data_IF_807284288534
#
_entry.id   IF_807284288534
#
_cell.length_a   1.000
_cell.length_b   1.000
_cell.length_c   1.000
_cell.angle_alpha   90.00
_cell.angle_beta   90.00
_cell.angle_gamma   90.00
#
_symmetry.space_group_name_H-M   'P 1'
#
loop_
_entity.id
_entity.type
_entity.pdbx_description
1 polymer ?
#
# COMPACT_ATOMS: atom_id res chain seq x y z
N UNK A 1 11.37 -4.69 10.92
CA UNK A 1 10.71 -5.70 10.56
C UNK A 1 9.77 -6.60 11.38
N UNK A 2 8.53 -6.37 11.52
CA UNK A 2 8.07 -7.43 12.58
C UNK A 2 7.05 -8.35 12.01
N UNK A 3 7.51 -9.62 11.64
CA UNK A 3 6.44 -10.55 11.03
C UNK A 3 5.23 -10.86 11.08
N UNK A 4 4.36 -10.40 10.69
CA UNK A 4 3.32 -11.10 10.71
C UNK A 4 2.62 -12.38 9.66
N UNK A 5 2.73 -12.67 9.37
CA UNK A 5 3.54 -14.02 8.44
C UNK A 5 4.78 -14.52 8.12
N UNK A 6 5.47 -15.63 8.59
CA UNK A 6 6.37 -16.03 8.13
C UNK A 6 6.75 -16.46 6.67
N UNK A 7 8.48 -16.34 6.22
CA UNK A 7 8.46 -16.73 5.03
C UNK A 7 9.13 -17.66 5.09
N UNK A 8 8.90 -18.70 4.63
CA UNK A 8 9.88 -19.77 4.46
C UNK A 8 10.68 -19.32 3.33
N UNK A 9 11.99 -19.65 2.74
CA UNK A 9 13.19 -19.72 1.88
C UNK A 9 12.22 -20.04 0.92
N UNK A 10 12.82 -18.30 -0.26
CA UNK A 10 12.02 -18.65 -1.32
C UNK A 10 10.55 -18.21 -1.25
N UNK A 11 9.66 -17.72 -0.02
CA UNK A 11 8.55 -17.25 -0.28
C UNK A 11 8.54 -15.75 0.44
N UNK A 12 7.41 -15.38 0.00
CA UNK A 12 6.81 -14.04 -0.09
C UNK A 12 6.34 -14.03 1.75
N UNK A 13 6.67 -13.47 2.58
CA UNK A 13 6.60 -13.25 3.91
C UNK A 13 5.63 -11.97 3.95
N UNK A 14 5.07 -11.89 4.83
CA UNK A 14 4.21 -10.33 5.07
C UNK A 14 4.78 -9.82 6.52
N UNK A 15 5.31 -8.31 6.57
CA UNK A 15 6.02 -8.05 8.21
C UNK A 15 5.14 -6.50 8.50
N UNK A 16 5.13 -5.82 9.16
CA UNK A 16 5.08 -4.54 9.75
C UNK A 16 6.05 -3.78 9.20
N UNK A 17 6.21 -2.92 8.59
CA UNK A 17 7.04 -1.62 8.60
C UNK A 17 7.55 -1.11 9.48
N UNK A 18 8.76 -1.30 9.81
CA UNK A 18 9.75 -0.64 11.06
C UNK A 18 10.65 1.14 10.52
N UNK A 19 11.07 1.96 11.25
CA UNK A 19 11.39 3.02 10.89
C UNK A 19 13.09 2.56 10.45
N UNK A 20 13.45 1.57 11.24
CA UNK A 20 14.59 0.83 10.43
C UNK A 20 14.72 0.53 8.87
N UNK A 21 13.83 0.24 8.44
CA UNK A 21 13.67 -0.22 7.21
C UNK A 21 13.94 0.23 6.17
N UNK A 22 14.55 1.69 6.50
CA UNK A 22 14.79 2.59 5.42
C UNK A 22 15.63 2.47 4.49
N UNK A 23 16.61 1.79 4.86
CA UNK A 23 17.44 1.35 3.17
C UNK A 23 16.50 0.37 2.46
N UNK A 24 15.81 -0.65 2.98
CA UNK A 24 15.09 -1.83 2.13
C UNK A 24 14.32 -1.09 1.39
N UNK A 25 13.60 -0.02 1.69
CA UNK A 25 12.64 1.15 1.36
C UNK A 25 12.71 1.61 0.22
N UNK A 26 14.31 2.44 0.83
CA UNK A 26 14.63 2.99 -0.66
C UNK A 26 15.08 1.90 -1.77
N UNK A 27 15.70 0.87 -1.51
CA UNK A 27 16.27 -0.13 -2.58
C UNK A 27 14.35 -0.31 -2.99
N UNK A 28 13.60 -0.54 -2.81
CA UNK A 28 12.20 -0.93 -2.94
C UNK A 28 12.37 0.37 -4.48
N UNK A 29 12.34 1.25 -3.92
CA UNK A 29 11.47 2.93 -4.84
C UNK A 29 12.74 2.68 -5.98
N UNK A 30 13.92 2.39 -5.86
CA UNK A 30 14.88 2.53 -7.30
C UNK A 30 14.39 1.30 -8.05
N UNK A 31 14.14 0.36 -7.43
CA UNK A 31 13.36 -0.62 -8.64
C UNK A 31 12.12 -0.56 -9.38
N UNK A 32 11.27 0.62 -8.72
CA UNK A 32 9.80 0.53 -9.65
C UNK A 32 10.58 1.32 -11.07
N UNK A 33 9.51 0.63 -12.08
CA UNK A 33 9.65 1.87 -13.07
C UNK A 33 8.83 2.97 -12.88
N UNK A 34 9.12 4.05 -14.04
CA UNK A 34 8.64 5.53 -13.83
C UNK A 34 6.92 5.29 -14.22
N UNK A 35 6.40 4.35 -14.90
CA UNK A 35 4.62 3.78 -14.58
C UNK A 35 4.10 3.52 -13.35
N UNK A 36 5.03 2.86 -12.40
CA UNK A 36 4.77 2.38 -11.23
C UNK A 36 4.75 3.40 -10.19
N UNK A 37 5.91 4.39 -10.48
CA UNK A 37 6.24 5.62 -9.29
C UNK A 37 4.75 6.26 -9.98
N UNK A 38 4.90 6.66 -11.01
CA UNK A 38 3.66 7.92 -11.33
C UNK A 38 2.50 7.36 -10.84
N UNK A 39 1.95 6.47 -11.12
CA UNK A 39 0.50 5.42 -10.59
C UNK A 39 0.23 5.29 -9.31
N UNK A 40 1.85 5.24 -8.61
CA UNK A 40 1.58 5.43 -7.39
C UNK A 40 1.82 6.76 -6.88
N UNK A 41 2.09 7.97 -7.08
CA UNK A 41 2.39 9.10 -6.77
C UNK A 41 1.52 10.52 -7.28
N UNK A 42 0.86 10.15 -8.61
CA UNK A 42 -0.40 10.63 -9.23
C UNK A 42 0.50 11.70 -10.09
N UNK A 43 1.96 11.80 -10.36
CA UNK A 43 2.44 13.02 -10.76
C UNK A 43 3.82 12.58 -11.39
N UNK A 44 4.33 12.81 -12.18
CA UNK A 44 5.88 12.40 -12.61
C UNK A 44 6.80 12.20 -11.81
N UNK A 45 7.56 11.10 -11.51
CA UNK A 45 8.97 10.83 -10.49
C UNK A 45 10.27 10.68 -11.27
N UNK A 46 10.63 11.59 -11.59
CA UNK A 46 11.75 11.57 -12.73
C UNK A 46 12.80 10.72 -11.41
N UNK A 47 13.20 10.90 -10.67
CA UNK A 47 13.84 9.99 -9.27
C UNK A 47 13.42 9.42 -8.36
N UNK A 48 14.30 8.15 -7.74
CA UNK A 48 12.82 7.62 -6.83
C UNK A 48 13.24 8.62 -5.62
N UNK A 49 14.39 9.12 -5.33
CA UNK A 49 14.19 10.01 -3.91
C UNK A 49 13.15 11.06 -3.97
N UNK A 50 13.14 11.92 -5.34
CA UNK A 50 11.38 12.87 -5.20
C UNK A 50 10.22 12.11 -4.63
N UNK A 51 10.13 11.05 -4.80
CA UNK A 51 9.23 10.24 -4.11
C UNK A 51 9.00 9.72 -2.57
N UNK A 52 10.40 10.76 -2.04
CA UNK A 52 10.45 10.78 -0.51
C UNK A 52 10.12 9.53 0.17
N UNK A 53 10.63 8.27 0.05
CA UNK A 53 9.88 6.91 0.34
C UNK A 53 10.68 7.09 2.02
N UNK A 54 11.56 8.27 2.93
CA UNK A 54 11.87 8.66 4.19
C UNK A 54 10.33 8.54 5.13
N UNK A 55 9.27 9.35 4.80
CA UNK A 55 7.54 9.41 4.60
C UNK A 55 7.00 8.32 4.83
N UNK A 56 7.52 7.29 4.04
CA UNK A 56 6.72 6.33 4.12
C UNK A 56 6.97 5.34 5.77
N UNK A 57 8.33 5.98 6.51
CA UNK A 57 8.75 5.26 7.32
C UNK A 57 8.25 6.10 8.81
N UNK A 58 7.31 7.13 8.58
CA UNK A 58 6.72 7.69 9.66
C UNK A 58 5.39 6.95 9.87
N UNK A 59 5.60 5.91 10.57
CA UNK A 59 5.10 4.89 11.42
C UNK A 59 4.97 4.66 12.71
N UNK A 60 3.14 4.77 13.14
CA UNK A 60 3.43 4.89 14.47
C UNK A 60 2.57 3.61 15.56
N UNK A 61 1.90 2.89 14.15
CA UNK A 61 1.01 1.81 14.30
C UNK A 61 -0.13 1.65 15.02
N UNK A 62 -0.46 2.56 14.67
CA UNK A 62 -2.09 3.23 15.14
C UNK A 62 -2.51 4.32 14.34
N UNK A 63 -2.03 5.57 13.84
CA UNK A 63 -2.76 6.09 12.99
C UNK A 63 -2.47 6.10 11.72
N UNK A 64 -0.92 5.58 11.54
CA UNK A 64 -0.11 5.47 10.29
C UNK A 64 0.41 4.45 10.27
N UNK A 65 0.38 3.03 9.69
CA UNK A 65 0.74 1.81 9.58
C UNK A 65 0.72 1.46 8.05
N UNK A 66 2.08 0.20 8.03
CA UNK A 66 2.68 0.24 6.75
C UNK A 66 2.70 -1.40 7.02
N UNK A 67 2.27 -2.38 5.95
CA UNK A 67 1.96 -3.96 5.60
C UNK A 67 3.59 -3.80 4.50
N UNK A 68 4.09 -4.72 4.72
CA UNK A 68 5.50 -4.84 3.69
C UNK A 68 5.18 -6.56 3.24
N UNK A 69 5.45 -6.79 2.19
CA UNK A 69 5.76 -7.52 1.96
C UNK A 69 7.22 -8.27 1.62
N UNK A 70 8.08 -9.16 1.68
CA UNK A 70 9.27 -9.74 2.00
C UNK A 70 9.99 -10.75 1.52
N UNK A 71 10.95 -10.69 0.75
CA UNK A 71 11.74 -12.19 -0.07
C UNK A 71 13.21 -11.72 0.56
N UNK A 72 13.68 -12.68 0.64
CA UNK A 72 15.43 -12.36 1.36
C UNK A 72 15.76 -11.34 1.85
N UNK A 73 15.10 -10.95 2.81
CA UNK A 73 15.11 -9.16 3.56
C UNK A 73 15.10 -8.56 2.54
N UNK A 74 14.42 -8.37 1.59
CA UNK A 74 14.00 -7.00 0.83
C UNK A 74 12.67 -6.97 0.19
N UNK A 75 12.20 -6.06 0.63
CA UNK A 75 10.90 -5.49 0.48
C UNK A 75 10.70 -5.33 -0.64
N UNK A 76 9.38 -6.13 -1.24
CA UNK A 76 8.99 -6.15 -2.34
C UNK A 76 7.30 -5.37 -2.67
N UNK A 77 7.22 -4.99 -1.45
CA UNK A 77 5.44 -3.96 -2.10
C UNK A 77 5.54 -3.62 -0.56
N UNK A 78 4.85 -2.51 -0.56
CA UNK A 78 3.68 -1.51 0.36
C UNK A 78 2.84 -1.37 0.53
N UNK A 79 2.03 -1.60 1.87
CA UNK A 79 0.56 -1.81 1.57
C UNK A 79 0.21 -0.24 2.61
N UNK A 80 -0.36 0.96 2.59
CA UNK A 80 -0.04 1.76 3.85
C UNK A 80 -1.67 2.20 3.99
N UNK A 81 -2.33 2.38 5.07
CA UNK A 81 -3.19 3.90 5.25
C UNK A 81 -2.55 4.68 6.48
N UNK A 82 -3.12 6.45 5.76
CA UNK A 82 -2.52 7.34 7.14
C UNK A 82 -3.88 7.68 7.39
N UNK A 83 -4.76 7.44 8.66
CA UNK A 83 -5.78 8.56 9.75
C UNK A 83 -5.60 9.54 9.26
N UNK A 84 -6.80 10.56 9.28
CA UNK A 84 -7.09 11.98 9.11
C UNK A 84 -7.39 11.80 10.83
N UNK A 85 -6.48 13.26 11.04
CA UNK A 85 -6.39 13.83 12.35
C UNK A 85 -8.07 13.84 12.93
N UNK A 86 -8.38 13.26 14.14
CA UNK A 86 -10.09 13.42 14.83
C UNK A 86 -10.90 13.05 13.49
N UNK A 87 -10.36 11.65 12.73
CA UNK A 87 -11.61 11.08 12.09
C UNK A 87 -11.09 9.11 12.34
N UNK A 88 -12.31 8.64 11.87
CA UNK A 88 -12.10 7.20 11.78
C UNK A 88 -12.18 7.37 10.36
N UNK A 89 -11.46 7.83 9.14
CA UNK A 89 -11.20 7.83 8.10
C UNK A 89 -9.62 7.34 7.53
N UNK A 90 -9.25 6.86 7.31
CA UNK A 90 -7.74 6.21 6.67
C UNK A 90 -7.81 6.76 5.01
N UNK A 91 -6.70 7.38 4.84
CA UNK A 91 -6.40 7.35 3.10
C UNK A 91 -5.41 5.74 2.59
N UNK A 92 -5.74 5.29 1.53
CA UNK A 92 -4.81 3.88 1.72
C UNK A 92 -4.17 4.07 0.23
N UNK A 93 -2.81 3.83 0.19
CA UNK A 93 -2.42 3.62 -0.86
C UNK A 93 -1.33 2.07 -0.99
N UNK A 94 -0.77 1.67 -2.22
CA UNK A 94 -0.16 0.77 -2.77
C UNK A 94 0.94 0.17 -3.19
N UNK A 95 2.07 -0.11 -3.03
CA UNK A 95 2.65 -0.54 -4.64
C UNK A 95 3.27 -2.08 -4.58
N UNK A 96 3.79 -2.58 -5.31
CA UNK A 96 4.31 -3.69 -5.89
C UNK A 96 5.29 -3.39 -6.44
N UNK A 97 6.52 -3.80 -6.53
CA UNK A 97 7.51 -4.18 -7.57
C UNK A 97 7.57 -4.58 -8.62
N UNK A 98 7.59 -4.39 -9.60
CA UNK A 98 7.23 -4.68 -11.16
C UNK A 98 7.65 -6.05 -11.41
N UNK A 99 8.71 -6.61 -11.15
CA UNK A 99 8.83 -8.21 -11.91
C UNK A 99 8.01 -8.87 -10.19
N UNK A 100 7.37 -8.42 -9.31
CA UNK A 100 6.51 -9.05 -8.37
C UNK A 100 4.95 -8.88 -8.52
N UNK A 101 4.47 -7.66 -9.55
CA UNK A 101 3.72 -7.71 -9.95
C UNK A 101 2.28 -9.10 -10.30
N UNK A 102 0.97 -8.78 -10.30
CA UNK A 102 0.15 -10.09 -10.72
C UNK A 102 0.23 -11.46 -9.83
N UNK A 103 0.93 -11.18 -8.61
CA UNK A 103 1.36 -12.64 -8.06
C UNK A 103 0.61 -12.44 -6.90
N UNK A 104 -0.59 -11.84 -6.51
CA UNK A 104 -1.24 -11.56 -5.67
C UNK A 104 -0.84 -11.26 -4.13
N UNK A 105 -0.21 -10.68 -4.04
CA UNK A 105 0.64 -9.99 -2.93
C UNK A 105 -0.39 -8.71 -2.81
N UNK A 106 -0.73 -7.76 -3.41
CA UNK A 106 -1.23 -6.45 -3.06
C UNK A 106 -2.57 -6.99 -2.49
N UNK A 107 -3.37 -8.24 -3.00
CA UNK A 107 -4.53 -8.69 -1.96
C UNK A 107 -4.12 -9.18 -0.79
N UNK A 108 -2.78 -9.78 -0.36
CA UNK A 108 -2.76 -10.71 0.69
C UNK A 108 -2.07 -9.21 1.50
N UNK A 109 -1.18 -8.36 0.97
CA UNK A 109 -0.77 -6.84 1.88
C UNK A 109 -2.04 -6.23 2.11
N UNK A 110 -3.31 -6.06 1.32
CA UNK A 110 -4.58 -5.17 1.58
C UNK A 110 -5.03 -6.08 2.59
N UNK A 111 -5.23 -7.63 2.62
CA UNK A 111 -6.28 -7.99 3.92
C UNK A 111 -5.31 -7.86 5.01
N UNK A 112 -4.14 -8.02 5.52
CA UNK A 112 -3.29 -7.65 6.41
C UNK A 112 -3.68 -6.31 7.00
N UNK A 113 -3.27 -5.33 5.88
CA UNK A 113 -3.72 -3.95 6.60
C UNK A 113 -5.00 -3.81 6.74
N UNK A 114 -6.23 -4.43 6.20
CA UNK A 114 -6.90 -4.23 6.54
C UNK A 114 -7.81 -4.72 8.18
N UNK A 115 -7.13 -5.69 8.45
CA UNK A 115 -6.86 -6.89 9.82
C UNK A 115 -6.19 -5.87 10.80
N UNK A 116 -5.28 -4.54 10.54
CA UNK A 116 -4.21 -3.92 11.39
C UNK A 116 -5.65 -2.70 11.83
N UNK A 117 -5.71 -2.01 10.43
CA UNK A 117 -6.86 -0.83 10.22
C UNK A 117 -7.83 -1.08 11.22
N UNK A 118 -8.52 -2.00 11.43
CA UNK A 118 -9.72 -2.78 11.89
C UNK A 118 -9.63 -3.07 13.53
N UNK A 119 -8.39 -3.40 13.60
CA UNK A 119 -7.82 -3.39 15.02
C UNK A 119 -7.57 -2.18 15.69
N UNK A 120 -7.56 -0.91 14.90
CA UNK A 120 -7.09 0.07 15.35
C UNK A 120 -7.89 1.11 15.48
N UNK A 121 -8.97 0.35 15.33
CA UNK A 121 -10.51 1.13 15.21
C UNK A 121 -10.53 2.05 13.94
N UNK A 122 -9.96 1.94 12.70
CA UNK A 122 -10.44 2.77 11.63
C UNK A 122 -11.64 1.96 10.86
N UNK A 123 -12.36 2.63 10.42
CA UNK A 123 -13.97 2.65 10.12
C UNK A 123 -14.32 2.63 8.63
N UNK A 124 -13.28 3.16 7.41
CA UNK A 124 -13.40 3.45 6.76
C UNK A 124 -12.38 3.57 6.17
N UNK A 125 -11.59 3.33 4.53
CA UNK A 125 -10.96 3.51 3.85
C UNK A 125 -11.29 4.44 3.07
N UNK A 126 -10.65 5.49 2.72
CA UNK A 126 -10.67 6.20 1.72
C UNK A 126 -9.04 6.10 0.23
N UNK A 127 -9.76 5.93 -0.91
CA UNK A 127 -8.73 5.62 -1.71
C UNK A 127 -8.80 6.59 -3.21
N UNK A 128 -7.72 7.32 -4.39
CA UNK A 128 -7.42 8.02 -5.12
C UNK A 128 -6.70 7.17 -5.84
N UNK A 129 -6.83 6.58 -7.12
CA UNK A 129 -6.22 5.99 -7.99
C UNK A 129 -6.66 6.82 -9.65
N UNK A 130 -5.66 6.71 -10.84
CA UNK A 130 -5.76 6.76 -11.89
C UNK A 130 -6.84 5.91 -12.35
N UNK A 131 -7.97 6.05 -13.34
CA UNK A 131 -8.59 5.76 -14.17
C UNK A 131 -8.10 4.66 -14.81
N UNK A 132 -6.93 4.62 -15.75
CA UNK A 132 -6.53 3.96 -16.47
C UNK A 132 -5.44 2.58 -15.41
N UNK A 133 -5.57 2.93 -14.48
CA UNK A 133 -4.30 2.34 -13.83
C UNK A 133 -5.91 0.43 -13.08
N UNK A 134 -5.86 -0.23 -14.33
CA UNK A 134 -6.77 -1.50 -14.22
C UNK A 134 -6.25 -2.11 -13.47
N UNK A 135 -5.24 -2.46 -13.05
CA UNK A 135 -4.67 -3.40 -12.30
C UNK A 135 -5.20 -3.13 -10.66
N UNK A 136 -4.75 -2.34 -10.12
CA UNK A 136 -5.72 -1.91 -8.63
C UNK A 136 -7.05 -1.20 -9.03
N UNK A 137 -7.63 -1.12 -9.87
CA UNK A 137 -9.20 -0.99 -9.71
C UNK A 137 -9.36 -2.41 -10.07
N UNK A 138 -8.87 -2.97 -10.47
CA UNK A 138 -9.65 -4.39 -10.32
C UNK A 138 -9.69 -5.18 -9.10
N UNK A 139 -7.88 -4.87 -8.42
CA UNK A 139 -7.80 -5.36 -6.76
C UNK A 139 -8.77 -4.79 -6.36
N UNK A 140 -9.38 -3.64 -6.39
CA UNK A 140 -10.36 -2.63 -5.21
C UNK A 140 -11.71 -3.71 -5.23
N UNK A 141 -12.00 -3.66 -6.67
CA UNK A 141 -13.50 -4.39 -7.05
C UNK A 141 -13.28 -5.90 -6.52
N UNK A 142 -12.44 -6.47 -6.69
CA UNK A 142 -12.66 -7.91 -6.11
C UNK A 142 -12.31 -7.99 -4.19
N UNK A 143 -11.60 -6.84 -3.72
CA UNK A 143 -11.51 -6.90 -2.54
C UNK A 143 -13.04 -6.18 -1.70
N UNK A 144 -13.44 -5.31 -2.56
CA UNK A 144 -14.41 -4.36 -2.31
C UNK A 144 -15.78 -5.12 -2.78
N UNK A 145 -16.45 -5.75 -3.03
CA UNK A 145 -17.47 -6.48 -4.69
C UNK A 145 -18.59 -4.88 -4.25
N UNK A 146 -18.78 -4.58 -3.56
CA UNK A 146 -19.93 -3.22 -3.54
C UNK A 146 -19.07 -1.94 -3.73
N UNK A 147 -18.18 -1.32 -3.93
CA UNK A 147 -17.14 -0.33 -4.09
C UNK A 147 -17.86 0.68 -5.37
N UNK A 148 -18.20 1.58 -4.42
CA UNK A 148 -18.83 2.33 -5.54
C UNK A 148 -17.42 3.68 -5.68
N UNK A 149 -17.14 4.31 -7.04
CA UNK A 149 -15.94 4.81 -7.44
C UNK A 149 -16.51 6.03 -8.31
N UNK A 150 -16.25 7.20 -8.00
CA UNK A 150 -16.40 8.56 -8.03
C UNK A 150 -15.33 8.57 -9.52
N UNK A 151 -15.58 9.31 -10.43
CA UNK A 151 -14.64 9.76 -11.46
C UNK A 151 -14.82 11.05 -11.59
N UNK A 152 -13.15 11.71 -11.29
CA UNK A 152 -13.16 12.87 -11.61
C UNK A 152 -11.68 13.41 -12.07
N UNK A 153 -11.99 13.88 -13.39
CA UNK A 153 -10.37 14.76 -13.99
C UNK A 153 -9.41 13.44 -13.64
N UNK A 154 -9.70 12.01 -14.46
CA UNK A 154 -9.25 11.07 -14.76
C UNK A 154 -8.94 10.46 -13.63
N UNK A 155 -9.05 10.86 -12.70
CA UNK A 155 -8.95 9.62 -11.44
C UNK A 155 -10.54 9.34 -10.66
N UNK A 156 -10.21 8.05 -10.11
CA UNK A 156 -11.52 7.58 -9.52
C UNK A 156 -10.97 7.71 -7.88
N UNK A 157 -11.97 7.78 -7.34
CA UNK A 157 -11.85 7.96 -5.64
C UNK A 157 -13.01 7.43 -5.07
N UNK A 158 -12.78 6.60 -4.22
CA UNK A 158 -13.90 5.92 -3.10
C UNK A 158 -13.90 5.88 -1.84
N UNK A 159 -14.84 5.45 -1.21
CA UNK A 159 -14.88 5.31 0.15
C UNK A 159 -15.49 3.80 0.36
N UNK A 160 -14.66 3.13 1.18
CA UNK A 160 -15.34 1.94 1.43
C UNK A 160 -14.98 1.32 3.05
N UNK A 161 -16.06 0.90 3.69
CA UNK A 161 -15.86 0.01 5.24
C UNK A 161 -14.89 -0.33 5.38
N UNK A 162 -14.45 -0.51 6.78
CA UNK A 162 -13.50 -1.75 7.28
C UNK A 162 -14.20 -2.65 7.58
N UNK A 163 -14.88 -2.60 8.86
CA UNK A 163 -15.97 -3.34 8.99
C UNK A 163 -16.22 -4.38 7.94
N UNK A 164 -16.40 -5.67 8.51
CA UNK A 164 -16.66 -6.84 7.98
C UNK A 164 -18.31 -6.67 8.38
#
# INVERSE_FOLDING_TARGET
MVAIQAAEQGHVGLALLERSDGPQLRRLFFRLSAQTLYRRFHSPVLRPEQAQPQRLLDVDHHDREAVVAVVDREIVGVARYARRVGSDSAEIAIVVADDWQRQGLATRMLSALHDRAQSEGVRQFTMSMQADNRPVVQLFRRFYPEIAMTHSQGMLEAVVPVAR
#
